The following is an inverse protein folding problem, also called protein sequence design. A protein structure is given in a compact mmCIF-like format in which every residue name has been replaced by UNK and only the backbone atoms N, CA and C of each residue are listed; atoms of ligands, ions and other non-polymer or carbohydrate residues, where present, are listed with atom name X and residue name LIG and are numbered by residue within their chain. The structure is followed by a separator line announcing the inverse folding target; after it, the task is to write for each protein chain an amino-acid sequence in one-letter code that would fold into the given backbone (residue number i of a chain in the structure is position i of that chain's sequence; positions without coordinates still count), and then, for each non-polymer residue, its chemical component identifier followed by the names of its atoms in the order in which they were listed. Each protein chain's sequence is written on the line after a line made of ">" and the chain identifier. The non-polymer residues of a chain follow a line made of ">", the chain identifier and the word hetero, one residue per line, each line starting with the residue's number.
data_IF_320298171045
#
_entry.id   IF_320298171045
#
_cell.length_a   1.000
_cell.length_b   1.000
_cell.length_c   1.000
_cell.angle_alpha   90.00
_cell.angle_beta   90.00
_cell.angle_gamma   90.00
#
_symmetry.space_group_name_H-M   'P 1'
#
loop_
_entity.id
_entity.type
_entity.pdbx_description
1 polymer ?
#
# COMPACT_ATOMS: atom_id res chain seq x y z
N UNK A 1 -0.11 18.42 12.28
CA UNK A 1 0.23 17.66 10.93
C UNK A 1 -0.66 16.73 10.25
N UNK A 2 -0.55 17.61 9.08
CA UNK A 2 -1.68 16.13 8.44
C UNK A 2 -0.37 15.29 8.31
N UNK A 3 -1.43 14.51 8.04
CA UNK A 3 -1.10 13.07 7.85
C UNK A 3 -1.35 12.65 6.14
N UNK A 4 -0.57 13.00 5.02
CA UNK A 4 -0.57 12.52 3.57
C UNK A 4 -0.97 10.81 3.42
N UNK A 5 -2.17 10.63 3.50
CA UNK A 5 -2.57 9.69 3.25
C UNK A 5 -3.35 9.27 1.95
N UNK A 6 -3.53 8.25 1.25
CA UNK A 6 -4.35 7.98 0.12
C UNK A 6 -5.08 6.55 0.49
N UNK A 7 -6.41 6.88 0.08
CA UNK A 7 -7.29 5.25 0.32
C UNK A 7 -7.86 5.14 -0.47
N UNK A 8 -7.67 3.87 -1.26
CA UNK A 8 -8.77 2.56 -2.14
C UNK A 8 -9.67 1.86 -1.67
N UNK A 9 -10.81 2.28 -2.36
CA UNK A 9 -12.06 1.12 -1.75
C UNK A 9 -12.16 -0.13 -2.69
N UNK A 10 -12.03 -1.00 -2.30
CA UNK A 10 -12.36 -2.63 -3.08
C UNK A 10 -12.92 -3.15 -2.83
N UNK A 11 -14.05 -3.42 -3.71
CA UNK A 11 -15.29 -4.26 -3.36
C UNK A 11 -15.22 -5.00 -4.11
N UNK A 12 -15.72 -6.45 -3.83
CA UNK A 12 -16.24 -7.68 -4.78
C UNK A 12 -14.77 -8.10 -4.84
N UNK A 13 -13.76 -8.32 -4.74
CA UNK A 13 -12.64 -8.66 -4.78
C UNK A 13 -12.30 -9.88 -3.35
N UNK A 14 -11.31 -10.67 -3.31
CA UNK A 14 -10.72 -11.74 -2.67
C UNK A 14 -9.96 -10.81 -2.13
N UNK A 15 -9.62 -10.75 -0.95
CA UNK A 15 -7.87 -10.43 -0.34
C UNK A 15 -6.86 -11.45 -1.26
N UNK A 16 -7.11 -12.05 -1.50
CA UNK A 16 -5.74 -12.95 -2.22
C UNK A 16 -5.17 -11.95 -3.81
N UNK A 17 -6.46 -11.35 -3.94
CA UNK A 17 -6.14 -11.02 -5.16
C UNK A 17 -5.49 -9.21 -5.00
N UNK A 18 -6.35 -8.84 -4.20
CA UNK A 18 -5.90 -7.55 -4.01
C UNK A 18 -4.43 -7.30 -3.27
N UNK A 19 -4.19 -8.65 -3.30
CA UNK A 19 -2.51 -8.93 -2.91
C UNK A 19 -1.18 -9.31 -3.70
N UNK A 20 -2.38 -9.81 -4.77
CA UNK A 20 -1.02 -10.42 -5.90
C UNK A 20 -1.12 -9.23 -6.59
N UNK A 21 -1.91 -8.48 -6.68
CA UNK A 21 -2.28 -6.87 -7.54
C UNK A 21 -1.29 -6.03 -6.75
N UNK A 22 -0.96 -6.34 -5.68
CA UNK A 22 0.00 -5.01 -4.68
C UNK A 22 1.81 -5.35 -4.82
N UNK A 23 1.44 -6.52 -4.97
CA UNK A 23 3.25 -7.71 -5.08
C UNK A 23 3.52 -7.33 -6.36
N UNK A 24 2.64 -7.94 -7.20
CA UNK A 24 2.69 -7.12 -8.98
C UNK A 24 3.44 -5.35 -9.17
N UNK A 25 2.39 -4.46 -8.36
CA UNK A 25 2.61 -3.38 -8.99
C UNK A 25 4.30 -2.87 -8.17
N UNK A 26 4.31 -3.39 -6.53
CA UNK A 26 5.54 -3.06 -6.12
C UNK A 26 7.06 -3.97 -6.94
N UNK A 27 6.37 -5.24 -7.87
CA UNK A 27 7.61 -5.86 -8.34
C UNK A 27 7.89 -4.78 -9.96
N UNK A 28 6.74 -4.38 -10.39
CA UNK A 28 6.63 -3.50 -11.60
C UNK A 28 6.76 -2.05 -11.64
N UNK A 29 7.21 -1.41 -10.51
CA UNK A 29 7.87 -0.32 -9.84
C UNK A 29 9.36 0.22 -10.24
N UNK A 30 9.88 0.27 -10.79
CA UNK A 30 11.39 0.50 -10.80
C UNK A 30 11.90 1.20 -9.40
N UNK A 31 12.92 0.82 -9.55
CA UNK A 31 13.86 1.30 -8.41
C UNK A 31 12.73 1.58 -6.28
N UNK A 32 11.64 0.81 -6.77
CA UNK A 32 10.93 0.53 -5.76
C UNK A 32 11.54 -0.83 -4.56
N UNK A 33 11.42 -0.66 -3.47
CA UNK A 33 11.70 -1.93 -2.23
C UNK A 33 10.19 -2.07 -1.40
N UNK A 34 10.57 -3.43 -1.26
CA UNK A 34 9.08 -3.10 -0.32
C UNK A 34 9.78 -4.66 0.84
N UNK A 35 8.77 -4.54 1.84
CA UNK A 35 8.97 -5.32 3.12
C UNK A 35 7.41 -5.39 3.51
N UNK A 36 7.41 -6.86 3.59
CA UNK A 36 5.93 -7.37 4.52
C UNK A 36 6.63 -7.59 5.87
N UNK A 37 5.32 -6.00 6.37
CA UNK A 37 5.39 -6.52 7.67
C UNK A 37 4.49 -7.52 8.50
N UNK A 38 3.65 -7.47 7.93
CA UNK A 38 2.46 -8.78 8.12
C UNK A 38 1.39 -9.09 7.05
N UNK A 39 0.98 -10.08 7.23
CA UNK A 39 -0.25 -10.50 5.80
C UNK A 39 -1.14 -9.34 5.58
N UNK A 40 -1.56 -8.54 6.03
CA UNK A 40 -1.90 -7.07 5.38
C UNK A 40 -1.62 -5.79 5.70
N UNK A 41 -0.31 -5.62 5.47
CA UNK A 41 0.44 -4.51 5.85
C UNK A 41 2.19 -4.62 5.21
N UNK A 42 2.62 -3.98 4.54
CA UNK A 42 4.20 -3.33 3.26
C UNK A 42 4.29 -2.17 4.17
N UNK A 43 5.47 -2.19 3.90
CA UNK A 43 6.14 -1.02 3.70
C UNK A 43 7.64 -0.58 2.84
N UNK A 44 7.13 0.49 1.88
CA UNK A 44 7.96 0.50 0.62
C UNK A 44 8.52 1.98 0.58
N UNK A 45 10.01 2.12 -0.19
CA UNK A 45 10.38 2.68 -0.16
C UNK A 45 11.20 2.80 -1.80
N UNK A 46 10.82 3.58 -2.26
CA UNK A 46 10.62 4.51 -3.65
C UNK A 46 12.46 5.35 -3.39
N UNK A 47 13.05 4.79 -4.26
CA UNK A 47 14.87 5.23 -4.45
C UNK A 47 14.77 5.94 -5.52
N UNK A 48 15.03 7.45 -5.19
CA UNK A 48 15.17 8.35 -6.45
C UNK A 48 16.36 8.25 -7.18
N UNK A 49 16.90 7.46 -8.59
CA UNK A 49 18.06 7.04 -9.13
C UNK A 49 18.60 9.00 -9.20
N UNK A 50 18.31 9.83 -9.22
CA UNK A 50 18.90 11.14 -9.28
C UNK A 50 20.18 11.76 -8.07
N UNK A 51 21.20 11.05 -8.50
CA UNK A 51 22.37 11.25 -7.42
C UNK A 51 22.70 12.25 -7.02
N UNK A 52 22.51 13.64 -7.99
CA UNK A 52 22.80 15.33 -7.96
C UNK A 52 22.68 16.19 -6.99
N UNK A 53 21.70 15.70 -6.44
CA UNK A 53 20.74 16.61 -5.53
C UNK A 53 20.64 15.62 -3.67
N UNK A 54 21.89 16.43 -2.99
CA UNK A 54 21.46 15.96 -1.65
C UNK A 54 20.40 15.99 -0.70
N UNK A 55 19.34 16.59 -1.63
CA UNK A 55 18.10 16.59 -0.78
C UNK A 55 17.08 16.11 -1.47
N UNK A 56 17.10 14.90 -2.82
CA UNK A 56 16.35 14.48 -2.93
C UNK A 56 16.39 12.76 -1.64
N UNK A 57 15.17 13.03 -0.38
CA UNK A 57 15.14 11.77 0.19
C UNK A 57 14.60 11.00 -0.56
N UNK A 58 14.63 9.59 -0.28
CA UNK A 58 13.93 8.58 -0.66
C UNK A 58 12.46 8.48 0.03
N UNK A 59 11.18 7.89 -1.01
CA UNK A 59 10.00 8.59 -0.39
C UNK A 59 9.79 6.96 -0.02
N UNK A 60 9.12 6.93 1.72
CA UNK A 60 8.85 5.67 2.36
C UNK A 60 7.59 5.86 2.51
N UNK A 61 6.99 4.76 2.29
CA UNK A 61 5.37 4.90 2.24
C UNK A 61 4.88 3.64 3.38
N UNK A 62 3.85 3.66 4.31
CA UNK A 62 3.09 2.33 4.53
C UNK A 62 2.00 2.01 4.10
N UNK A 63 1.80 0.78 3.41
CA UNK A 63 0.45 -0.03 2.68
C UNK A 63 -0.46 -1.39 3.79
N UNK A 64 -1.50 -0.49 3.78
CA UNK A 64 -2.22 -1.37 4.52
C UNK A 64 -3.46 -1.94 4.36
N UNK A 65 -3.78 -2.98 4.36
CA UNK A 65 -5.42 -3.84 4.21
C UNK A 65 -6.03 -3.99 5.16
N UNK A 66 -7.58 -3.33 5.24
CA UNK A 66 -8.16 -3.46 6.21
C UNK A 66 -9.40 -4.21 5.38
N UNK A 67 -10.34 -4.84 6.26
CA UNK A 67 -11.56 -4.88 5.78
C UNK A 67 -12.51 -4.65 7.18
N UNK A 68 -13.65 -4.01 6.27
CA UNK A 68 -15.21 -4.06 7.11
C UNK A 68 -15.72 -5.24 7.23
N UNK A 69 -16.15 -6.29 7.84
CA UNK A 69 -16.87 -7.10 7.70
C UNK A 69 -18.49 -6.36 8.37
N UNK A 70 -19.14 -6.89 7.43
CA UNK A 70 -20.55 -6.36 7.37
C UNK A 70 -20.92 -7.32 8.31
N UNK A 71 -22.00 -6.23 9.56
CA UNK A 71 -22.74 -7.49 10.20
C UNK A 71 -23.54 -8.57 9.95
N UNK A 72 -23.93 -7.96 8.35
CA UNK A 72 -24.48 -9.07 7.28
C UNK A 72 -23.76 -9.87 6.93
N UNK A 73 -23.67 -11.53 6.73
CA UNK A 73 -23.07 -12.14 6.07
C UNK A 73 -23.42 -11.91 4.50
N UNK A 74 -24.47 -11.26 4.08
CA UNK A 74 -24.73 -11.65 2.52
C UNK A 74 -24.09 -10.57 1.80
N UNK A 75 -23.75 -9.31 3.07
CA UNK A 75 -22.72 -8.79 1.65
C UNK A 75 -21.60 -8.79 1.34
N UNK A 76 -20.86 -8.04 0.26
CA UNK A 76 -19.94 -9.10 -0.15
C UNK A 76 -18.80 -7.76 0.87
N UNK A 77 -17.79 -8.35 0.77
CA UNK A 77 -16.45 -7.98 1.51
C UNK A 77 -16.44 -6.78 1.04
N UNK A 78 -15.62 -5.73 1.64
CA UNK A 78 -15.32 -4.50 1.62
C UNK A 78 -14.10 -4.38 2.18
N UNK A 79 -13.00 -4.00 1.45
CA UNK A 79 -11.58 -3.95 1.81
C UNK A 79 -11.13 -2.13 1.79
N UNK A 80 -10.58 -1.37 2.34
CA UNK A 80 -9.99 -0.75 2.36
C UNK A 80 -8.40 -0.56 2.24
N UNK A 81 -7.79 -0.07 1.43
CA UNK A 81 -6.33 -0.25 1.00
C UNK A 81 -5.38 1.37 1.35
N UNK A 82 -5.35 1.60 2.32
CA UNK A 82 -4.68 2.69 2.72
C UNK A 82 -2.82 2.94 2.41
N UNK A 83 -2.43 4.07 1.94
CA UNK A 83 -1.32 4.45 1.61
C UNK A 83 -0.92 5.72 2.51
N UNK A 84 0.26 5.31 3.76
CA UNK A 84 0.72 6.42 4.32
C UNK A 84 1.64 7.01 3.90
N UNK A 85 1.85 8.48 4.08
CA UNK A 85 3.16 9.00 3.47
C UNK A 85 4.06 8.38 5.26
N UNK A 86 5.95 8.53 5.27
CA UNK A 86 6.17 8.43 5.94
C UNK A 86 7.13 9.33 5.70
N UNK A 87 7.28 10.46 6.83
CA UNK A 87 7.90 11.50 6.45
C UNK A 87 9.69 11.32 7.36
#
# INVERSE_FOLDING_TARGET
>A
MQEDHHMIVVKDRPLAAIKTDLIHAFLSTPDLVHNVLSSTQYRCEYRRPDRSSMFQRNIRFHVEICTVKSMDSSSPDTYYVTFTLIT
#
